data_IF_266564682707
#
_entry.id   IF_266564682707
#
_cell.length_a   1.000
_cell.length_b   1.000
_cell.length_c   1.000
_cell.angle_alpha   90.00
_cell.angle_beta   90.00
_cell.angle_gamma   90.00
#
_symmetry.space_group_name_H-M   'P 1'
#
loop_
_entity.id
_entity.type
_entity.pdbx_description
1 polymer ?
#
# COMPACT_ATOMS: atom_id res chain seq x y z
N UNK A 1 28.46 -29.50 38.77
CA UNK A 1 26.81 -29.13 38.22
C UNK A 1 27.07 -27.72 37.97
N UNK A 2 27.82 -27.15 37.04
CA UNK A 2 27.20 -25.73 37.17
C UNK A 2 26.01 -25.12 35.71
N UNK A 3 24.94 -24.79 35.67
CA UNK A 3 24.27 -24.33 35.38
C UNK A 3 24.69 -22.95 34.58
N UNK A 4 24.86 -22.75 33.72
CA UNK A 4 24.91 -21.27 32.72
C UNK A 4 24.06 -21.20 32.41
N UNK A 5 22.84 -20.34 33.17
CA UNK A 5 22.12 -19.01 32.52
C UNK A 5 22.76 -18.42 31.68
N UNK A 6 22.49 -18.61 30.13
CA UNK A 6 22.53 -18.06 28.85
C UNK A 6 21.31 -17.13 29.02
N UNK A 7 20.97 -15.97 28.98
CA UNK A 7 20.11 -14.78 29.09
C UNK A 7 19.78 -14.69 27.54
N UNK A 8 19.35 -15.10 27.32
CA UNK A 8 18.37 -14.83 25.75
C UNK A 8 18.10 -13.60 25.91
N UNK A 9 18.65 -12.09 25.41
CA UNK A 9 17.98 -11.56 25.21
C UNK A 9 16.99 -11.16 24.38
N UNK A 10 15.63 -11.12 24.84
CA UNK A 10 14.91 -11.01 23.53
C UNK A 10 14.78 -9.53 22.92
N UNK A 11 15.64 -9.54 21.69
CA UNK A 11 15.35 -8.24 20.88
C UNK A 11 14.51 -7.65 20.41
N UNK A 12 13.77 -6.94 21.43
CA UNK A 12 12.79 -5.93 20.94
C UNK A 12 13.18 -5.57 19.55
N UNK A 13 12.33 -6.24 18.59
CA UNK A 13 12.24 -5.90 17.14
C UNK A 13 11.30 -4.64 16.96
N UNK A 14 12.33 -3.64 17.29
CA UNK A 14 11.65 -2.02 16.62
C UNK A 14 11.16 -2.41 15.49
N UNK A 15 9.80 -2.42 15.19
CA UNK A 15 9.42 -2.42 13.90
C UNK A 15 9.18 -0.71 13.69
N UNK A 16 10.26 -0.25 12.78
CA UNK A 16 10.49 1.31 12.24
C UNK A 16 9.68 0.83 10.83
N UNK A 17 8.57 1.55 10.73
CA UNK A 17 7.39 1.48 9.71
C UNK A 17 7.89 3.15 8.90
N UNK A 18 8.30 3.31 8.11
CA UNK A 18 8.50 4.86 7.13
C UNK A 18 7.20 4.65 6.55
N UNK A 19 6.25 5.41 7.37
CA UNK A 19 4.66 5.29 7.09
C UNK A 19 4.38 6.45 5.47
N UNK A 20 5.44 7.48 5.39
CA UNK A 20 5.49 8.06 4.48
C UNK A 20 6.19 7.66 3.34
N UNK A 21 7.26 6.49 2.99
CA UNK A 21 7.89 6.03 2.20
C UNK A 21 6.88 4.85 1.78
N UNK A 22 5.99 4.36 2.95
CA UNK A 22 5.22 3.43 2.70
C UNK A 22 3.99 4.12 1.72
N UNK A 23 3.50 4.65 2.36
CA UNK A 23 2.34 5.46 1.29
C UNK A 23 2.66 6.15 0.02
N UNK A 24 3.54 6.62 -0.44
CA UNK A 24 4.47 6.87 -1.50
C UNK A 24 4.17 5.51 -2.57
N UNK A 25 4.63 4.56 -1.71
CA UNK A 25 5.06 2.84 -2.39
C UNK A 25 3.36 2.40 -2.71
N UNK A 26 2.85 2.85 -1.48
CA UNK A 26 1.43 2.22 -2.17
C UNK A 26 0.53 3.26 -3.22
N UNK A 27 0.60 4.88 -2.77
CA UNK A 27 -0.01 5.86 -4.20
C UNK A 27 0.79 5.39 -5.72
N UNK A 28 1.73 5.34 -5.79
CA UNK A 28 3.04 5.15 -6.92
C UNK A 28 2.42 3.85 -7.71
N UNK A 29 2.07 2.90 -7.34
CA UNK A 29 2.04 1.38 -7.15
C UNK A 29 0.39 1.63 -7.79
N UNK A 30 -0.59 2.10 -7.19
CA UNK A 30 -2.03 2.54 -7.71
C UNK A 30 -1.82 3.65 -8.90
N UNK A 31 -1.19 4.47 -9.13
CA UNK A 31 -0.83 5.31 -10.00
C UNK A 31 -0.89 4.24 -11.47
N UNK A 32 -0.02 2.88 -11.13
CA UNK A 32 0.89 2.57 -12.44
C UNK A 32 -0.58 1.29 -12.71
N UNK A 33 -1.73 1.08 -11.91
CA UNK A 33 -2.53 0.34 -11.88
C UNK A 33 -3.39 1.33 -13.18
N UNK A 34 -3.45 2.31 -12.77
CA UNK A 34 -4.26 3.18 -13.60
C UNK A 34 -3.51 3.31 -15.38
N UNK A 35 -2.39 3.39 -15.47
CA UNK A 35 -1.54 3.83 -16.31
C UNK A 35 -1.85 2.64 -17.07
N UNK A 36 -1.79 1.21 -16.08
CA UNK A 36 -2.07 -0.31 -17.27
C UNK A 36 -3.52 -0.13 -17.54
N UNK A 37 -4.43 0.50 -17.22
CA UNK A 37 -5.90 0.24 -17.50
C UNK A 37 -6.31 1.44 -18.25
N UNK A 38 -5.41 2.58 -18.63
CA UNK A 38 -5.50 3.23 -19.87
C UNK A 38 -4.58 2.67 -20.92
N UNK A 39 -3.71 1.95 -20.63
CA UNK A 39 -3.25 1.34 -21.81
C UNK A 39 -3.80 0.49 -22.40
N UNK A 40 -4.43 -0.52 -21.24
CA UNK A 40 -5.53 -1.63 -21.88
C UNK A 40 -6.88 -0.57 -22.74
N UNK A 41 -6.97 0.22 -22.65
CA UNK A 41 -7.91 0.64 -23.13
C UNK A 41 -7.39 1.33 -24.81
N UNK A 42 -6.36 1.87 -24.69
CA UNK A 42 -5.58 2.03 -25.70
C UNK A 42 -5.34 1.27 -26.42
N UNK A 43 -4.78 -0.37 -26.24
CA UNK A 43 -4.76 -1.31 -27.10
C UNK A 43 -5.98 -1.75 -28.09
N UNK A 44 -6.84 -1.62 -26.77
CA UNK A 44 -8.21 -2.39 -27.25
C UNK A 44 -8.65 -1.35 -28.64
N UNK A 45 -8.51 -0.37 -28.23
CA UNK A 45 -8.87 0.29 -29.55
C UNK A 45 -8.44 0.67 -30.67
N UNK A 46 -7.08 0.49 -30.23
CA UNK A 46 -6.04 0.07 -32.01
C UNK A 46 -6.06 -1.29 -32.67
N UNK A 47 -6.67 -2.72 -31.48
CA UNK A 47 -7.03 -3.87 -32.20
C UNK A 47 -8.10 -3.68 -33.35
N UNK A 48 -9.37 -2.76 -32.48
CA UNK A 48 -10.35 -2.61 -33.53
C UNK A 48 -10.34 -2.06 -34.39
N UNK A 49 -9.79 -0.94 -34.79
CA UNK A 49 -9.26 -0.06 -35.37
C UNK A 49 -8.18 -0.71 -36.45
N UNK A 50 -7.68 -1.99 -35.96
CA UNK A 50 -6.74 -3.17 -37.13
C UNK A 50 -7.36 -4.01 -37.54
N UNK A 51 -8.38 -4.51 -37.13
CA UNK A 51 -9.19 -5.65 -37.52
C UNK A 51 -10.14 -4.36 -38.03
N UNK A 52 -10.41 -3.36 -38.43
CA UNK A 52 -11.41 -2.78 -39.47
C UNK A 52 -10.66 -2.55 -41.00
N UNK A 53 -9.17 -2.45 -40.50
CA UNK A 53 -7.98 -2.28 -41.79
C UNK A 53 -7.70 -3.41 -42.25
N UNK A 54 -8.11 -4.93 -41.66
CA UNK A 54 -8.08 -6.08 -42.63
C UNK A 54 -9.02 -6.68 -43.03
N UNK A 55 -9.90 -6.32 -43.47
CA UNK A 55 -11.32 -6.76 -44.50
C UNK A 55 -10.70 -8.26 -45.04
N UNK A 56 -9.83 -7.95 -46.04
CA UNK A 56 -9.38 -8.87 -46.92
C UNK A 56 -8.62 -10.50 -46.35
N UNK A 57 -7.95 -9.86 -44.59
CA UNK A 57 -7.43 -11.21 -43.72
C UNK A 57 -7.91 -11.44 -42.65
N UNK A 58 -9.37 -12.26 -42.86
CA UNK A 58 -10.06 -12.53 -41.76
C UNK A 58 -9.14 -13.88 -40.72
N UNK A 59 -8.21 -14.09 -41.67
CA UNK A 59 -7.01 -15.05 -40.03
C UNK A 59 -6.51 -14.27 -39.17
N UNK A 60 -5.83 -13.39 -40.21
CA UNK A 60 -4.86 -12.17 -39.54
C UNK A 60 -5.64 -11.51 -38.45
N UNK A 61 -7.25 -10.72 -38.62
CA UNK A 61 -7.89 -10.43 -38.05
C UNK A 61 -8.22 -10.76 -37.00
N UNK A 62 -8.87 -12.16 -36.61
CA UNK A 62 -9.45 -12.99 -35.95
C UNK A 62 -8.56 -13.54 -34.91
N UNK A 63 -7.19 -13.46 -35.71
CA UNK A 63 -5.84 -14.20 -34.88
C UNK A 63 -5.43 -12.80 -33.94
N UNK A 64 -5.47 -11.38 -34.12
CA UNK A 64 -5.08 -10.55 -33.76
C UNK A 64 -6.35 -10.32 -32.46
N UNK A 65 -7.89 -10.24 -32.67
CA UNK A 65 -9.08 -10.28 -32.10
C UNK A 65 -8.85 -10.98 -30.75
N UNK A 66 -8.11 -12.99 -31.10
CA UNK A 66 -8.09 -13.62 -30.13
C UNK A 66 -7.13 -13.42 -29.23
N UNK A 67 -5.77 -12.54 -29.82
CA UNK A 67 -4.80 -12.15 -28.93
C UNK A 67 -5.51 -11.42 -27.95
N UNK A 68 -6.22 -10.16 -28.40
CA UNK A 68 -6.55 -9.14 -26.97
C UNK A 68 -7.75 -9.73 -26.04
N UNK A 69 -8.45 -11.16 -26.53
CA UNK A 69 -9.87 -11.70 -25.49
C UNK A 69 -8.96 -12.95 -24.58
N UNK A 70 -7.92 -13.58 -24.94
CA UNK A 70 -7.46 -14.68 -24.43
C UNK A 70 -6.52 -13.74 -24.07
N UNK A 71 -5.63 -13.20 -23.89
CA UNK A 71 -4.26 -12.66 -23.56
C UNK A 71 -4.14 -11.57 -23.02
N UNK A 72 -4.51 -10.36 -23.94
CA UNK A 72 -4.18 -8.70 -23.44
C UNK A 72 -5.13 -8.40 -22.15
N UNK A 73 -6.41 -8.69 -22.59
CA UNK A 73 -7.74 -8.48 -21.18
C UNK A 73 -7.58 -9.28 -19.70
N UNK A 74 -7.37 -10.93 -19.90
CA UNK A 74 -7.30 -11.31 -18.77
C UNK A 74 -5.61 -11.14 -18.17
N UNK A 75 -4.71 -10.95 -18.94
CA UNK A 75 -3.35 -10.32 -18.12
C UNK A 75 -3.35 -8.94 -17.39
N UNK A 76 -4.25 -7.96 -18.35
CA UNK A 76 -4.04 -6.64 -17.58
C UNK A 76 -5.08 -6.92 -16.40
N UNK A 77 -6.04 -8.00 -15.97
CA UNK A 77 -6.96 -7.58 -15.39
C UNK A 77 -6.54 -8.63 -13.86
N UNK A 78 -5.65 -9.73 -14.49
CA UNK A 78 -4.44 -10.36 -13.38
C UNK A 78 -3.92 -9.10 -12.77
N UNK A 79 -2.74 -8.11 -13.22
CA UNK A 79 -2.19 -7.52 -12.75
C UNK A 79 -3.12 -6.83 -12.33
N UNK A 80 -3.73 -5.38 -12.44
CA UNK A 80 -4.82 -4.71 -11.85
C UNK A 80 -5.26 -5.80 -10.47
N UNK A 81 -6.02 -6.78 -10.27
CA UNK A 81 -6.33 -7.72 -9.40
C UNK A 81 -5.28 -7.97 -7.94
N UNK A 82 -4.04 -8.31 -8.59
CA UNK A 82 -3.04 -8.50 -8.00
C UNK A 82 -2.25 -7.71 -7.47
N UNK A 83 -2.52 -6.10 -7.96
CA UNK A 83 -1.65 -4.88 -7.44
C UNK A 83 -2.43 -4.26 -6.57
N UNK A 84 -3.51 -4.11 -6.86
CA UNK A 84 -4.56 -3.94 -5.93
C UNK A 84 -5.12 -4.63 -4.55
N UNK A 85 -4.85 -5.86 -4.68
CA UNK A 85 -5.36 -7.24 -3.75
C UNK A 85 -3.53 -6.85 -2.82
N UNK A 86 -2.15 -6.31 -3.35
CA UNK A 86 -1.25 -6.78 -2.65
C UNK A 86 -1.43 -4.90 -1.83
N UNK A 87 -1.69 -4.42 -2.59
CA UNK A 87 -1.32 -2.75 -2.09
C UNK A 87 -2.84 -2.48 -0.57
N UNK A 88 -3.66 -3.03 -0.71
CA UNK A 88 -4.71 -3.04 -0.01
C UNK A 88 -4.66 -3.87 1.52
N UNK A 89 -3.40 -4.42 2.12
CA UNK A 89 -3.31 -4.48 3.17
C UNK A 89 -2.17 -3.40 3.99
N UNK A 90 -1.22 -3.24 2.89
CA UNK A 90 -0.74 -2.00 2.76
C UNK A 90 -1.12 -0.60 3.62
N UNK A 91 -2.71 -0.26 2.17
CA UNK A 91 -3.27 0.87 3.00
C UNK A 91 -4.06 0.44 4.06
N UNK A 92 -4.69 -0.60 4.29
CA UNK A 92 -4.77 -0.99 5.70
C UNK A 92 -4.34 -0.60 7.02
N UNK A 93 -3.05 -0.99 6.85
CA UNK A 93 -1.90 -1.06 7.77
C UNK A 93 -1.33 0.44 7.90
N UNK A 94 -1.59 1.19 6.89
CA UNK A 94 -0.89 2.88 6.92
C UNK A 94 -1.97 3.24 7.38
N UNK A 95 -2.97 2.88 7.52
CA UNK A 95 -4.35 3.79 8.08
C UNK A 95 -4.71 3.91 9.29
N UNK A 96 -4.85 2.47 9.87
CA UNK A 96 -4.80 2.44 11.08
C UNK A 96 -3.96 2.68 11.92
N UNK A 97 -2.19 2.73 10.93
CA UNK A 97 -0.97 3.63 11.86
C UNK A 97 -1.16 4.93 12.18
N UNK A 98 -1.73 5.56 10.93
CA UNK A 98 -2.46 7.27 11.06
C UNK A 98 -3.34 7.69 12.23
N UNK A 99 -4.47 6.75 12.46
CA UNK A 99 -5.58 6.89 13.88
C UNK A 99 -4.92 6.51 14.54
N UNK A 100 -4.10 5.66 15.10
CA UNK A 100 -3.76 5.21 16.28
C UNK A 100 -2.20 6.47 16.27
N UNK A 101 -2.02 7.23 15.55
CA UNK A 101 -0.86 8.23 15.98
C UNK A 101 -1.40 9.33 16.53
N UNK A 102 -2.72 9.69 15.81
CA UNK A 102 -3.39 10.81 16.44
C UNK A 102 -4.47 10.57 17.74
N UNK A 103 -4.77 9.55 17.83
CA UNK A 103 -5.05 9.31 19.38
C UNK A 103 -4.56 9.18 20.36
N UNK A 104 -2.80 8.85 20.40
CA UNK A 104 -1.75 9.52 21.28
C UNK A 104 -1.43 10.36 21.07
N UNK A 105 -1.43 11.15 20.15
CA UNK A 105 -1.25 13.12 20.16
C UNK A 105 -2.39 13.53 20.83
N UNK A 106 -3.40 13.26 20.58
CA UNK A 106 -5.04 13.96 21.35
C UNK A 106 -4.47 13.10 22.49
N UNK A 107 -4.26 12.26 22.94
CA UNK A 107 -4.22 11.64 24.80
C UNK A 107 -3.18 12.10 25.25
N UNK A 108 -1.92 12.50 24.42
CA UNK A 108 -0.78 12.92 25.23
C UNK A 108 -1.45 14.44 25.55
N UNK A 109 -1.43 15.58 24.44
CA UNK A 109 -2.16 16.36 24.67
C UNK A 109 -2.96 17.01 25.70
N UNK A 110 -4.10 15.77 25.79
CA UNK A 110 -5.42 16.34 26.77
C UNK A 110 -4.46 15.78 28.47
N UNK A 111 -3.79 14.58 28.33
CA UNK A 111 -2.81 14.63 29.75
C UNK A 111 -1.89 15.43 29.91
N UNK A 112 -1.20 16.13 29.09
CA UNK A 112 -0.12 17.39 29.25
C UNK A 112 -0.38 18.47 30.05
N UNK A 113 -2.00 18.88 29.73
CA UNK A 113 -2.69 20.36 30.10
C UNK A 113 -3.39 19.84 31.89
N UNK A 114 -2.95 18.15 31.89
CA UNK A 114 -3.86 17.56 33.44
C UNK A 114 -2.80 17.08 34.27
N UNK A 115 -1.51 17.30 34.01
CA UNK A 115 -0.76 17.32 35.36
C UNK A 115 -0.71 17.76 36.21
N UNK A 116 -1.50 17.85 37.05
CA UNK A 116 -1.16 18.84 38.38
C UNK A 116 -0.27 17.84 38.82
N UNK A 117 1.04 18.82 38.86
CA UNK A 117 2.34 18.25 39.91
C UNK A 117 1.54 18.65 41.20
N UNK A 118 1.63 17.61 41.92
CA UNK A 118 2.02 17.57 43.29
C UNK A 118 3.03 18.32 44.38
N UNK A 119 2.20 19.05 44.23
CA UNK A 119 3.25 20.22 45.11
C UNK A 119 4.24 19.27 46.07
N UNK A 120 5.83 19.41 45.70
CA UNK A 120 6.61 18.15 46.43
C UNK A 120 6.60 19.54 48.15
N UNK A 121 6.16 18.49 49.14
CA UNK A 121 6.27 19.10 50.43
C UNK A 121 7.93 19.23 50.58
N UNK A 122 8.15 20.65 50.89
CA UNK A 122 9.68 21.18 51.14
C UNK A 122 10.17 22.28 50.38
N UNK A 123 9.23 23.12 49.29
CA UNK A 123 9.58 24.58 49.26
C UNK A 123 9.45 25.55 50.10
N UNK A 124 9.92 25.35 51.16
CA UNK A 124 9.91 26.82 52.29
C UNK A 124 11.16 27.26 51.55
N UNK A 125 10.55 28.66 51.08
CA UNK A 125 11.42 29.79 50.95
C UNK A 125 12.58 30.25 52.33
N UNK A 126 13.75 30.26 51.96
CA UNK A 126 14.68 31.38 52.93
C UNK A 126 15.74 31.72 52.06
#
# INVERSE_FOLDING_TARGET
MAWSQVGARKASMKFDIHHVSARQTVASTEASVEDVEQGREFLRARVEALVAALPESPVVAGSVEALQVEVLDPTSEAVITKTRSATAGASLALNHFSEGDEQMRSTTHSRASSVNVPDMPGGSRS
#
